data_IF_009460819409
#
_entry.id   IF_009460819409
#
_cell.length_a   1.000
_cell.length_b   1.000
_cell.length_c   1.000
_cell.angle_alpha   90.00
_cell.angle_beta   90.00
_cell.angle_gamma   90.00
#
_symmetry.space_group_name_H-M   'P 1'
#
loop_
_entity.id
_entity.type
_entity.pdbx_description
1 polymer ?
#
# COMPACT_ATOMS: atom_id res chain seq x y z
N UNK A 1 -28.66 -9.45 -22.29
CA UNK A 1 -29.18 -8.90 -20.89
C UNK A 1 -27.63 -7.44 -20.64
N UNK A 2 -28.18 -6.53 -20.59
CA UNK A 2 -27.36 -5.67 -20.99
C UNK A 2 -25.87 -5.60 -19.70
N UNK A 3 -25.09 -5.70 -20.17
CA UNK A 3 -23.65 -5.49 -18.49
C UNK A 3 -23.57 -4.63 -18.34
N UNK A 4 -23.78 -4.90 -16.88
CA UNK A 4 -23.55 -3.76 -16.04
C UNK A 4 -22.21 -3.57 -15.83
N UNK A 5 -21.64 -2.38 -16.32
CA UNK A 5 -20.24 -2.30 -16.05
C UNK A 5 -20.05 -1.02 -14.88
N UNK A 6 -19.50 -1.41 -13.96
CA UNK A 6 -19.10 -0.13 -12.69
C UNK A 6 -18.26 1.18 -12.73
N UNK A 7 -17.37 1.12 -14.43
CA UNK A 7 -16.47 1.66 -14.80
C UNK A 7 -17.22 3.18 -15.18
N UNK A 8 -16.78 4.11 -14.52
CA UNK A 8 -17.49 5.65 -15.63
C UNK A 8 -16.86 5.62 -16.97
N UNK A 9 -17.44 6.59 -17.93
CA UNK A 9 -16.61 7.28 -18.64
C UNK A 9 -15.31 7.81 -18.52
N UNK A 10 -14.03 7.78 -19.14
CA UNK A 10 -12.65 7.54 -19.74
C UNK A 10 -11.44 8.73 -18.72
N UNK A 11 -12.50 9.09 -18.24
CA UNK A 11 -12.06 10.80 -17.23
C UNK A 11 -11.47 10.49 -15.48
N UNK A 12 -12.34 9.48 -15.03
CA UNK A 12 -12.07 9.48 -13.63
C UNK A 12 -11.10 7.98 -13.47
N UNK A 13 -9.75 8.24 -12.74
CA UNK A 13 -9.41 7.35 -12.04
C UNK A 13 -10.25 6.61 -11.02
N UNK A 14 -11.07 7.02 -10.42
CA UNK A 14 -12.22 6.78 -9.15
C UNK A 14 -13.47 6.38 -9.33
N UNK A 15 -14.21 5.83 -8.83
CA UNK A 15 -15.42 5.33 -8.85
C UNK A 15 -15.99 4.95 -7.45
N UNK A 16 -16.92 5.44 -7.32
CA UNK A 16 -18.01 5.09 -5.71
C UNK A 16 -19.50 4.80 -6.40
N UNK A 17 -19.96 3.13 -6.07
CA UNK A 17 -20.87 3.14 -5.92
C UNK A 17 -21.64 2.15 -5.13
N UNK A 18 -22.99 1.94 -5.06
CA UNK A 18 -23.62 1.62 -3.97
C UNK A 18 -24.06 -0.08 -4.59
N UNK A 19 -23.77 -1.24 -4.08
CA UNK A 19 -23.83 -2.54 -3.83
C UNK A 19 -25.43 -2.98 -3.70
N UNK A 20 -26.62 -1.95 -3.22
CA UNK A 20 -27.61 -1.78 -3.52
C UNK A 20 -28.36 -1.88 -4.90
N UNK A 21 -27.48 -1.20 -5.70
CA UNK A 21 -28.11 -1.74 -7.02
C UNK A 21 -28.36 -2.68 -7.94
N UNK A 22 -27.72 -3.60 -7.01
CA UNK A 22 -27.44 -4.94 -7.50
C UNK A 22 -28.95 -5.78 -6.41
N UNK A 23 -29.53 -6.85 -6.98
CA UNK A 23 -30.43 -7.61 -6.59
C UNK A 23 -29.98 -8.93 -6.40
N UNK A 24 -29.18 -9.68 -6.88
CA UNK A 24 -28.43 -11.12 -6.17
C UNK A 24 -27.02 -11.05 -6.60
N UNK A 25 -26.60 -11.50 -5.51
CA UNK A 25 -24.82 -11.68 -5.60
C UNK A 25 -24.19 -12.32 -7.44
N UNK A 26 -24.90 -12.81 -7.93
CA UNK A 26 -24.51 -13.33 -9.26
C UNK A 26 -24.26 -11.96 -9.95
N UNK A 27 -25.62 -10.95 -9.92
CA UNK A 27 -25.25 -9.82 -10.22
C UNK A 27 -24.01 -9.02 -10.49
N UNK A 28 -24.03 -8.88 -8.59
CA UNK A 28 -22.57 -8.28 -8.40
C UNK A 28 -21.76 -8.64 -8.77
N UNK A 29 -21.33 -10.34 -8.69
CA UNK A 29 -20.15 -10.58 -9.32
C UNK A 29 -19.58 -10.33 -10.87
N UNK A 30 -20.70 -10.53 -11.73
CA UNK A 30 -20.40 -10.13 -12.52
C UNK A 30 -20.40 -8.73 -13.11
N UNK A 31 -20.96 -7.82 -12.38
CA UNK A 31 -20.43 -6.58 -12.98
C UNK A 31 -18.82 -6.15 -12.36
N UNK A 32 -18.63 -7.06 -11.17
CA UNK A 32 -17.20 -6.89 -10.71
C UNK A 32 -15.97 -7.34 -12.17
N UNK A 33 -16.45 -8.60 -12.42
CA UNK A 33 -15.88 -9.38 -13.87
C UNK A 33 -15.53 -8.26 -14.66
N UNK A 34 -16.18 -7.67 -15.38
CA UNK A 34 -16.83 -6.84 -16.55
C UNK A 34 -15.98 -5.59 -16.08
N UNK A 35 -15.84 -5.18 -14.99
CA UNK A 35 -15.51 -3.92 -14.43
C UNK A 35 -13.98 -4.32 -14.59
N UNK A 36 -13.53 -5.50 -14.14
CA UNK A 36 -11.49 -5.57 -14.19
C UNK A 36 -11.38 -6.42 -15.76
N UNK A 37 -12.42 -6.96 -16.06
CA UNK A 37 -11.72 -6.73 -17.89
C UNK A 37 -11.98 -5.63 -18.84
N UNK A 38 -12.52 -4.93 -18.53
CA UNK A 38 -12.79 -3.74 -19.33
C UNK A 38 -11.72 -2.41 -18.53
N UNK A 39 -11.57 -2.74 -17.47
CA UNK A 39 -10.34 -1.41 -17.06
C UNK A 39 -8.88 -1.61 -18.12
N UNK A 40 -8.39 -0.07 -18.67
CA UNK A 40 -7.30 -0.40 -19.23
C UNK A 40 -6.21 0.63 -18.73
N UNK A 41 -6.11 0.62 -17.45
CA UNK A 41 -5.69 1.72 -16.53
C UNK A 41 -5.79 1.14 -15.56
N UNK A 42 -4.61 2.20 -14.22
CA UNK A 42 -5.49 2.32 -12.66
C UNK A 42 -6.49 2.99 -13.06
N UNK A 43 -7.23 1.79 -11.80
CA UNK A 43 -8.63 2.39 -11.28
C UNK A 43 -9.17 1.95 -9.83
N UNK A 44 -9.31 3.28 -8.90
CA UNK A 44 -9.80 2.82 -7.79
C UNK A 44 -11.28 2.42 -7.79
N UNK A 45 -11.83 1.33 -8.03
CA UNK A 45 -13.45 0.99 -7.61
C UNK A 45 -13.98 0.97 -5.93
N UNK A 46 -14.37 1.85 -5.35
CA UNK A 46 -15.44 1.47 -3.90
C UNK A 46 -16.15 1.88 -4.07
N UNK A 47 -16.87 0.29 -3.51
CA UNK A 47 -18.24 -0.70 -3.45
C UNK A 47 -18.42 0.01 -1.95
N UNK A 48 -19.92 0.40 -1.37
CA UNK A 48 -20.08 0.79 -0.62
C UNK A 48 -21.73 -0.35 -0.15
N UNK A 49 -22.27 -0.62 1.70
CA UNK A 49 -23.12 -1.18 1.95
C UNK A 49 -23.16 -2.79 0.90
N UNK A 50 -21.86 -3.09 0.55
CA UNK A 50 -21.88 -4.54 0.19
C UNK A 50 -22.67 -5.79 1.22
N UNK A 51 -23.18 -6.63 0.71
CA UNK A 51 -23.99 -7.41 2.09
C UNK A 51 -22.78 -8.65 2.14
N UNK A 52 -22.37 -9.08 3.08
CA UNK A 52 -22.12 -10.05 4.13
C UNK A 52 -21.87 -11.06 3.03
N UNK A 53 -21.03 -11.88 2.57
CA UNK A 53 -20.32 -13.12 1.81
C UNK A 53 -20.06 -12.40 0.60
N UNK A 54 -20.90 -11.44 -0.23
CA UNK A 54 -20.81 -11.25 -1.89
C UNK A 54 -19.42 -11.17 -2.64
N UNK A 55 -18.56 -10.49 -1.27
CA UNK A 55 -17.25 -10.36 -1.75
C UNK A 55 -16.26 -11.53 -1.88
N UNK A 56 -17.03 -12.56 -1.36
CA UNK A 56 -16.02 -13.88 -1.01
C UNK A 56 -15.02 -14.31 -2.01
N UNK A 57 -15.76 -14.12 -3.63
CA UNK A 57 -15.50 -14.79 -4.58
C UNK A 57 -13.97 -14.23 -5.25
N UNK A 58 -13.36 -12.73 -4.71
CA UNK A 58 -12.30 -11.94 -5.03
C UNK A 58 -11.63 -12.45 -3.82
N UNK A 59 -11.70 -13.44 -3.42
CA UNK A 59 -10.27 -13.88 -2.27
C UNK A 59 -10.10 -15.55 -3.16
N UNK A 60 -10.85 -16.21 -4.16
CA UNK A 60 -10.38 -17.38 -4.51
C UNK A 60 -9.65 -16.63 -5.67
N UNK A 61 -8.69 -18.23 -6.13
CA UNK A 61 -7.79 -17.67 -7.57
C UNK A 61 -7.86 -17.86 -8.57
N UNK A 62 -8.18 -16.83 -9.24
CA UNK A 62 -8.63 -16.57 -11.04
C UNK A 62 -7.36 -15.97 -11.44
N UNK A 63 -6.98 -16.70 -12.38
CA UNK A 63 -5.61 -16.80 -13.10
C UNK A 63 -5.96 -15.16 -14.04
N UNK A 64 -7.31 -15.39 -14.60
CA UNK A 64 -7.37 -14.11 -15.84
C UNK A 64 -8.17 -12.97 -15.50
N UNK A 65 -7.75 -12.48 -14.15
CA UNK A 65 -8.14 -10.96 -13.94
C UNK A 65 -6.71 -10.29 -13.85
N UNK A 66 -6.59 -9.17 -14.29
CA UNK A 66 -5.86 -8.02 -13.78
C UNK A 66 -5.41 -8.05 -12.54
N UNK A 67 -4.20 -7.92 -12.39
CA UNK A 67 -3.67 -7.20 -10.86
C UNK A 67 -4.39 -6.57 -10.22
N UNK A 68 -4.68 -7.22 -9.25
CA UNK A 68 -5.76 -6.04 -8.35
C UNK A 68 -5.09 -5.74 -6.98
N UNK A 69 -5.57 -4.85 -6.05
CA UNK A 69 -5.05 -4.57 -4.75
C UNK A 69 -6.36 -4.51 -3.95
N UNK A 70 -6.73 -5.55 -2.87
CA UNK A 70 -8.19 -5.66 -2.23
C UNK A 70 -8.39 -5.11 -1.02
N UNK A 71 -9.33 -4.59 -0.49
CA UNK A 71 -9.15 -4.43 1.22
C UNK A 71 -10.76 -4.26 1.29
N UNK A 72 -10.99 -5.15 2.24
CA UNK A 72 -12.84 -5.31 2.59
C UNK A 72 -13.21 -4.74 4.40
N UNK A 73 -13.78 -4.00 4.25
CA UNK A 73 -14.23 -3.57 5.86
C UNK A 73 -15.83 -3.60 6.22
N UNK A 74 -15.50 -4.85 6.89
CA UNK A 74 -17.34 -5.34 7.15
C UNK A 74 -17.49 -3.87 8.02
N UNK A 75 -17.21 -3.80 8.87
CA UNK A 75 -18.05 -2.60 9.76
C UNK A 75 -18.37 -1.33 9.15
N UNK A 76 -17.70 -1.09 7.83
CA UNK A 76 -18.62 0.01 7.17
C UNK A 76 -19.37 -0.46 6.07
N UNK A 77 -18.77 -1.67 5.59
CA UNK A 77 -19.54 -2.69 4.78
C UNK A 77 -18.76 -2.05 3.34
N UNK A 78 -17.42 -2.11 3.24
CA UNK A 78 -16.68 -1.30 1.83
C UNK A 78 -15.91 -2.10 1.45
N UNK A 79 -16.17 -2.38 0.18
CA UNK A 79 -15.08 -3.09 -0.78
C UNK A 79 -13.96 -2.25 -1.35
N UNK A 80 -13.10 -1.99 -0.81
CA UNK A 80 -12.36 -1.02 -2.29
C UNK A 80 -11.01 -2.36 -2.96
N UNK A 81 -11.12 -1.68 -4.71
CA UNK A 81 -10.34 -2.63 -5.63
C UNK A 81 -9.13 -1.84 -6.31
N UNK A 82 -8.20 -1.83 -5.87
CA UNK A 82 -7.31 -1.00 -6.68
C UNK A 82 -6.96 -1.56 -7.91
N UNK A 83 -7.16 -1.59 -9.24
CA UNK A 83 -7.19 -2.13 -10.36
C UNK A 83 -6.59 -1.83 -11.18
N UNK A 84 -5.40 -2.82 -11.94
CA UNK A 84 -3.85 -2.43 -12.40
C UNK A 84 -3.14 -1.44 -11.70
N UNK A 85 -2.84 -1.85 -10.30
CA UNK A 85 -1.56 -1.05 -9.89
C UNK A 85 -0.59 -0.91 -10.72
N UNK A 86 -0.38 0.42 -10.46
CA UNK A 86 1.01 1.42 -11.49
C UNK A 86 2.05 1.00 -11.48
N UNK A 87 3.43 1.39 -12.27
CA UNK A 87 4.90 1.47 -11.91
C UNK A 87 5.11 2.51 -11.05
N UNK A 88 3.69 3.65 -10.64
CA UNK A 88 4.00 4.64 -9.71
C UNK A 88 3.51 3.76 -8.44
N UNK A 89 2.33 2.84 -7.95
CA UNK A 89 2.41 2.34 -7.00
C UNK A 89 3.24 1.41 -6.59
N UNK A 90 3.73 0.23 -7.60
CA UNK A 90 5.08 -0.34 -7.28
C UNK A 90 6.14 0.02 -6.91
N UNK A 91 6.60 1.01 -7.38
CA UNK A 91 8.02 1.69 -7.08
C UNK A 91 8.27 1.67 -5.83
N UNK A 92 7.19 2.04 -4.68
CA UNK A 92 8.03 1.56 -3.02
C UNK A 92 8.45 0.17 -3.16
N UNK A 93 7.99 -0.48 -3.83
CA UNK A 93 8.67 -2.40 -3.40
C UNK A 93 9.38 -2.13 -3.65
N UNK A 94 9.94 -1.58 -5.06
CA UNK A 94 11.15 -1.54 -5.52
C UNK A 94 12.37 -0.78 -5.09
N UNK A 95 11.82 0.19 -4.53
CA UNK A 95 12.59 1.00 -3.63
C UNK A 95 13.33 0.38 -2.21
N UNK A 96 12.10 -0.13 -1.42
CA UNK A 96 12.61 -1.29 -0.66
C UNK A 96 13.26 -2.15 -0.92
N UNK A 97 13.37 -3.01 -1.72
CA UNK A 97 13.84 -4.17 -2.24
C UNK A 97 15.60 -3.86 -2.59
N UNK A 98 15.57 -2.76 -3.28
CA UNK A 98 17.00 -1.95 -3.53
C UNK A 98 17.67 -1.46 -2.51
N UNK A 99 17.25 -1.07 -1.73
CA UNK A 99 17.48 -0.64 -0.65
C UNK A 99 18.11 -1.50 0.80
N UNK A 100 16.76 -3.19 1.25
CA UNK A 100 18.18 -4.16 1.26
C UNK A 100 19.15 -4.39 0.71
N UNK A 101 19.29 -4.60 -0.76
CA UNK A 101 20.64 -5.57 -1.21
C UNK A 101 21.42 -4.31 -0.80
N UNK A 102 21.16 -2.79 -0.86
CA UNK A 102 22.73 -1.85 -0.49
C UNK A 102 22.95 -1.82 0.58
N UNK A 103 22.03 -2.22 1.30
CA UNK A 103 22.32 -2.86 3.33
C UNK A 103 23.51 -3.68 3.36
N UNK A 104 22.98 -5.03 2.51
CA UNK A 104 23.92 -6.12 2.41
C UNK A 104 25.09 -5.68 1.68
N UNK A 105 24.98 -4.87 0.67
CA UNK A 105 26.63 -4.00 0.04
C UNK A 105 26.85 -3.37 1.22
N UNK A 106 26.52 -2.95 1.78
CA UNK A 106 27.67 -2.08 2.34
C UNK A 106 27.89 -2.85 3.97
N UNK A 107 27.50 -4.00 4.42
CA UNK A 107 27.37 -4.85 5.44
C UNK A 107 26.99 -4.38 6.28
N UNK A 108 25.74 -3.80 6.31
CA UNK A 108 24.43 -3.11 7.45
C UNK A 108 23.82 -4.51 8.01
N UNK A 109 23.62 -5.48 6.43
CA UNK A 109 22.93 -6.93 6.94
C UNK A 109 24.14 -7.83 6.21
N UNK A 110 24.25 -8.52 7.53
CA UNK A 110 25.09 -9.75 7.56
C UNK A 110 23.41 -11.01 6.73
N UNK A 111 23.74 -12.35 6.18
CA UNK A 111 23.14 -13.00 5.82
C UNK A 111 21.97 -13.87 6.84
N UNK A 112 22.12 -13.64 7.95
CA UNK A 112 21.11 -14.54 8.88
C UNK A 112 19.70 -13.06 8.75
N UNK A 113 20.36 -12.07 8.88
CA UNK A 113 19.84 -10.59 9.29
C UNK A 113 18.66 -10.53 8.08
N UNK A 114 19.75 -10.86 6.65
CA UNK A 114 18.61 -11.05 5.23
C UNK A 114 17.41 -11.73 5.36
N UNK A 115 17.49 -12.98 5.87
CA UNK A 115 16.52 -14.48 5.98
C UNK A 115 15.24 -13.69 6.73
N UNK A 116 15.39 -12.98 8.06
CA UNK A 116 14.84 -12.07 8.36
C UNK A 116 13.73 -10.89 7.49
N UNK A 117 14.14 -10.70 6.59
CA UNK A 117 13.81 -9.54 5.85
C UNK A 117 12.69 -10.11 4.52
N UNK A 118 11.20 -10.64 4.86
CA UNK A 118 10.82 -10.80 3.54
C UNK A 118 9.83 -9.58 3.01
N UNK A 119 10.16 -9.23 2.23
CA UNK A 119 9.35 -8.50 1.18
C UNK A 119 8.47 -8.89 0.54
N UNK A 120 7.07 -8.61 0.47
CA UNK A 120 5.81 -8.95 -0.56
C UNK A 120 5.31 -7.99 -0.89
N UNK A 121 4.26 -8.37 -1.74
CA UNK A 121 3.27 -7.77 -2.36
C UNK A 121 1.98 -8.51 -3.07
N UNK A 122 0.91 -7.80 -2.66
CA UNK A 122 -0.50 -9.02 -2.88
C UNK A 122 -0.65 -9.85 -1.88
N UNK A 123 -0.39 -9.59 -0.43
CA UNK A 123 -0.60 -10.62 0.90
C UNK A 123 -1.74 -9.98 1.26
N UNK A 124 -2.76 -10.98 1.55
CA UNK A 124 -3.88 -10.33 2.15
C UNK A 124 -3.36 -10.84 3.87
N UNK A 125 -3.71 -9.33 4.42
CA UNK A 125 -3.63 -9.15 6.27
C UNK A 125 -5.09 -9.58 6.21
N UNK A 126 -5.25 -10.53 7.20
CA UNK A 126 -6.79 -10.94 8.15
C UNK A 126 -6.59 -10.41 9.09
N UNK A 127 -7.90 -9.58 10.10
CA UNK A 127 -7.57 -8.80 11.18
C UNK A 127 -8.62 -9.70 12.31
N UNK A 128 -8.35 -10.03 12.82
CA UNK A 128 -8.69 -11.15 14.05
C UNK A 128 -9.68 -10.35 15.31
N UNK A 129 -8.64 -9.29 15.79
CA UNK A 129 -9.19 -8.82 16.74
C UNK A 129 -9.60 -6.99 16.91
N UNK A 130 -10.06 -6.84 17.84
CA UNK A 130 -11.46 -5.56 17.81
C UNK A 130 -9.59 -3.89 17.48
N UNK A 131 -10.27 -3.01 17.25
CA UNK A 131 -11.78 -2.53 16.37
C UNK A 131 -12.04 -3.12 15.10
N UNK A 132 -10.98 -4.03 14.36
CA UNK A 132 -11.06 -3.94 12.42
C UNK A 132 -11.67 -5.44 12.54
N UNK A 133 -12.08 -6.18 13.46
CA UNK A 133 -12.24 -7.52 13.36
C UNK A 133 -12.88 -7.41 12.32
N UNK A 134 -12.65 -8.63 11.11
CA UNK A 134 -12.87 -9.01 9.95
C UNK A 134 -12.18 -8.09 8.96
N UNK A 135 -11.93 -7.07 9.08
CA UNK A 135 -10.87 -6.48 7.92
C UNK A 135 -10.08 -7.40 7.11
N UNK A 136 -10.32 -7.28 6.35
CA UNK A 136 -8.82 -7.98 4.80
C UNK A 136 -8.57 -6.50 4.06
N UNK A 137 -7.05 -6.66 3.96
CA UNK A 137 -6.66 -5.99 2.73
C UNK A 137 -5.34 -6.39 2.79
N UNK A 138 -4.89 -6.43 1.10
CA UNK A 138 -3.62 -6.13 0.69
C UNK A 138 -2.56 -4.82 0.57
N UNK A 139 -1.82 -4.61 1.21
CA UNK A 139 -0.81 -3.54 1.07
C UNK A 139 -0.54 -3.56 -0.51
N UNK A 140 0.36 -2.27 -0.40
CA UNK A 140 1.08 -2.15 -2.21
C UNK A 140 2.77 -2.84 -1.67
N UNK A 141 3.04 -2.73 -0.44
CA UNK A 141 4.34 -3.69 -0.20
C UNK A 141 4.28 -3.96 1.37
N UNK A 142 4.77 -4.96 1.86
CA UNK A 142 5.22 -5.46 3.12
C UNK A 142 6.32 -6.04 3.25
N UNK A 143 7.17 -5.39 4.47
CA UNK A 143 8.11 -6.57 5.35
C UNK A 143 7.61 -7.19 6.05
N UNK A 144 8.19 -8.82 6.43
CA UNK A 144 7.70 -9.82 7.06
C UNK A 144 8.69 -10.16 7.77
N UNK A 145 8.62 -10.58 8.71
CA UNK A 145 9.19 -11.85 9.77
C UNK A 145 9.09 -13.00 10.20
N UNK A 146 9.84 -14.01 9.55
CA UNK A 146 9.27 -15.38 9.29
C UNK A 146 8.35 -15.77 10.45
N UNK A 147 9.23 -15.53 11.75
CA UNK A 147 8.22 -15.52 13.12
C UNK A 147 7.05 -15.12 13.56
N UNK A 148 5.94 -13.96 12.69
CA UNK A 148 4.82 -13.18 13.06
C UNK A 148 4.31 -13.81 12.21
N UNK A 149 3.04 -13.28 12.50
CA UNK A 149 1.89 -13.67 11.68
C UNK A 149 1.25 -12.12 11.15
N UNK A 150 1.80 -10.46 11.16
CA UNK A 150 2.12 -9.78 10.77
C UNK A 150 3.41 -8.53 10.55
N UNK A 151 3.28 -8.50 9.37
CA UNK A 151 4.47 -7.63 8.90
C UNK A 151 5.26 -6.90 9.96
N UNK A 152 6.23 -6.05 10.09
CA UNK A 152 6.82 -5.20 11.02
C UNK A 152 6.61 -3.98 10.04
N UNK A 153 6.77 -3.48 8.85
CA UNK A 153 6.42 -2.48 7.70
C UNK A 153 5.48 -2.92 6.95
N UNK A 154 4.68 -1.64 6.94
CA UNK A 154 4.07 -1.70 5.74
C UNK A 154 3.88 -0.84 5.07
N UNK A 155 4.11 -0.19 3.13
CA UNK A 155 3.67 0.67 2.86
C UNK A 155 2.41 0.85 1.89
N UNK A 156 2.20 2.05 1.88
CA UNK A 156 0.62 2.44 1.29
C UNK A 156 1.33 3.29 0.50
N UNK A 157 0.92 2.97 -1.37
CA UNK A 157 0.92 4.34 -2.19
C UNK A 157 -0.88 5.04 -2.56
N UNK A 158 -1.15 6.23 -2.81
CA UNK A 158 -2.13 6.61 -2.95
C UNK A 158 -2.27 8.07 -4.37
N UNK A 159 -2.96 7.33 -5.48
CA UNK A 159 -2.56 8.21 -6.44
C UNK A 159 -3.79 8.59 -6.45
N UNK A 160 -4.72 7.96 -6.71
CA UNK A 160 -6.25 8.82 -6.90
C UNK A 160 -7.36 9.15 -5.31
N UNK A 161 -6.38 8.75 -5.01
CA UNK A 161 -6.78 8.31 -3.28
C UNK A 161 -6.68 9.19 -2.58
N UNK A 162 -7.58 9.46 -1.43
CA UNK A 162 -8.00 11.07 -0.53
C UNK A 162 -6.46 10.48 0.03
N UNK A 163 -6.68 12.10 0.52
CA UNK A 163 -5.02 11.79 1.93
C UNK A 163 -5.70 11.18 3.14
N UNK A 164 -7.07 11.52 3.29
CA UNK A 164 -7.84 10.89 4.54
C UNK A 164 -8.10 9.08 3.99
N UNK A 165 -8.37 8.63 2.91
CA UNK A 165 -8.52 7.08 2.39
C UNK A 165 -6.89 6.89 2.67
N UNK A 166 -5.49 7.47 2.79
CA UNK A 166 -4.33 6.79 3.06
C UNK A 166 -4.85 6.93 4.33
N UNK A 167 -4.69 7.65 5.38
CA UNK A 167 -4.76 7.80 6.88
C UNK A 167 -5.62 6.77 7.43
N UNK A 168 -6.78 6.37 6.78
CA UNK A 168 -7.63 5.20 7.30
C UNK A 168 -7.14 4.03 7.38
N UNK A 169 -6.56 4.06 5.87
CA UNK A 169 -5.91 2.43 6.16
C UNK A 169 -4.51 2.74 7.13
N UNK A 170 -3.86 3.30 7.27
CA UNK A 170 -2.57 3.55 8.08
C UNK A 170 -3.43 3.13 9.30
N UNK A 171 -4.38 3.96 9.92
CA UNK A 171 -4.97 3.62 11.43
C UNK A 171 -5.06 2.01 11.43
N UNK A 172 -5.98 1.48 10.57
CA UNK A 172 -6.39 0.07 10.18
C UNK A 172 -5.01 -0.63 10.35
N UNK A 173 -4.13 -0.52 9.35
CA UNK A 173 -2.92 -1.21 9.90
C UNK A 173 -1.95 -1.00 11.33
N UNK A 174 -2.05 0.04 12.04
CA UNK A 174 -1.29 0.28 12.92
C UNK A 174 -1.99 0.01 14.20
N UNK A 175 -3.39 -0.26 14.38
CA UNK A 175 -4.53 -0.19 15.50
C UNK A 175 -4.95 -1.45 15.55
N UNK A 176 -5.18 -2.08 13.88
CA UNK A 176 -5.78 -3.48 13.93
C UNK A 176 -4.67 -4.58 14.40
N UNK A 177 -3.46 -4.17 13.84
CA UNK A 177 -2.18 -5.58 14.20
C UNK A 177 -1.96 -5.34 15.64
N UNK A 178 -2.32 -4.42 16.52
CA UNK A 178 -2.71 -4.61 18.24
C UNK A 178 -1.23 -4.71 18.16
N UNK A 179 -0.26 -3.71 17.68
CA UNK A 179 1.42 -3.34 17.68
C UNK A 179 2.66 -4.31 17.50
N UNK A 180 1.92 -5.56 16.22
CA UNK A 180 2.81 -6.07 15.82
C UNK A 180 3.34 -5.33 14.56
N UNK A 181 2.21 -4.36 13.80
CA UNK A 181 2.84 -3.67 12.44
C UNK A 181 3.60 -2.56 13.13
N UNK A 182 4.19 -2.22 13.13
CA UNK A 182 5.07 -1.10 13.84
C UNK A 182 5.49 0.31 13.52
N UNK A 183 5.53 -0.18 12.09
CA UNK A 183 5.85 1.22 10.84
C UNK A 183 5.08 0.86 9.79
N UNK A 184 3.94 2.29 9.55
CA UNK A 184 3.51 2.39 7.82
C UNK A 184 3.77 3.80 7.47
N UNK A 185 4.70 3.46 6.00
CA UNK A 185 4.57 4.55 5.15
C UNK A 185 3.65 4.81 4.32
N UNK A 186 3.31 5.91 4.25
CA UNK A 186 2.63 6.83 3.77
C UNK A 186 3.12 7.49 2.55
N UNK A 187 2.59 6.97 1.21
CA UNK A 187 3.46 7.58 -0.34
C UNK A 187 1.94 8.58 -0.71
N UNK A 188 1.97 9.67 -0.57
CA UNK A 188 0.90 10.53 -1.65
C UNK A 188 1.50 11.25 -2.66
N UNK A 189 1.28 10.79 -4.31
CA UNK A 189 1.35 11.13 -5.23
C UNK A 189 0.24 11.87 -5.72
N UNK A 190 0.30 12.90 -6.62
CA UNK A 190 -0.71 13.95 -7.31
C UNK A 190 -0.46 14.31 -8.36
N UNK A 191 -1.18 13.80 -9.13
CA UNK A 191 -0.97 13.95 -10.71
C UNK A 191 -1.61 15.50 -10.75
N UNK A 192 -1.10 16.53 -11.51
CA UNK A 192 -1.42 18.01 -11.88
C UNK A 192 -1.93 17.84 -13.53
N UNK A 193 -2.44 18.66 -13.56
CA UNK A 193 -3.02 19.18 -15.04
C UNK A 193 -1.72 19.50 -16.18
N UNK A 194 -0.72 19.43 -16.03
CA UNK A 194 0.10 19.48 -17.10
C UNK A 194 0.83 18.31 -16.96
N UNK A 195 0.38 16.86 -16.47
CA UNK A 195 0.75 15.91 -16.44
C UNK A 195 2.51 15.95 -15.41
N UNK A 196 2.58 17.13 -14.57
CA UNK A 196 3.30 16.57 -13.53
C UNK A 196 3.11 16.41 -12.16
N UNK A 197 4.05 15.41 -11.67
CA UNK A 197 3.50 15.04 -10.21
C UNK A 197 4.23 15.29 -9.25
N UNK A 198 3.93 15.64 -8.06
CA UNK A 198 4.41 16.37 -6.65
C UNK A 198 3.99 14.92 -5.99
N UNK A 199 4.66 14.39 -4.48
CA UNK A 199 4.90 13.62 -4.21
C UNK A 199 5.15 14.12 -2.67
N UNK A 200 4.61 13.34 -1.68
CA UNK A 200 5.11 13.53 -0.32
C UNK A 200 5.26 12.23 0.27
N UNK A 201 5.86 11.80 1.41
CA UNK A 201 6.01 10.52 2.02
C UNK A 201 5.82 11.29 3.72
N UNK A 202 5.05 10.00 4.25
CA UNK A 202 5.00 10.01 5.80
C UNK A 202 5.16 8.88 6.56
N UNK A 203 6.44 9.13 7.49
CA UNK A 203 5.91 7.61 8.55
C UNK A 203 5.21 7.63 9.46
N UNK A 204 4.56 7.08 9.77
CA UNK A 204 3.68 6.61 11.09
C UNK A 204 4.09 5.71 11.58
N UNK A 205 4.08 5.53 13.38
CA UNK A 205 4.41 4.75 14.08
C UNK A 205 3.43 4.52 15.31
N UNK A 206 3.46 3.53 15.67
CA UNK A 206 2.55 2.92 16.79
C UNK A 206 2.89 3.68 18.01
N UNK A 207 2.53 4.69 18.65
CA UNK A 207 3.09 5.41 19.71
C UNK A 207 2.12 4.84 21.24
N UNK A 208 2.88 4.96 22.47
CA UNK A 208 2.06 4.50 23.64
C UNK A 208 0.78 4.87 23.76
N UNK A 209 -0.13 4.54 24.24
CA UNK A 209 -1.40 4.19 23.69
C UNK A 209 -2.00 3.81 23.01
N UNK A 210 -1.29 3.04 22.33
CA UNK A 210 -1.96 2.67 21.04
C UNK A 210 -2.54 3.91 19.77
N UNK A 211 -1.79 4.59 19.69
CA UNK A 211 -2.70 5.92 18.72
C UNK A 211 -1.29 6.13 17.96
N UNK A 212 -1.33 5.94 16.45
CA UNK A 212 -0.36 6.26 15.54
C UNK A 212 0.31 7.65 15.49
N UNK A 213 0.83 8.17 15.28
CA UNK A 213 1.55 9.94 15.03
C UNK A 213 2.78 9.24 13.74
N UNK A 214 2.05 10.47 13.27
CA UNK A 214 2.99 10.81 11.85
C UNK A 214 4.80 11.09 12.77
N UNK A 215 5.61 10.55 12.73
CA UNK A 215 7.05 10.65 12.98
C UNK A 215 8.16 11.54 11.95
N UNK A 216 7.63 11.27 10.66
CA UNK A 216 8.67 12.41 9.31
C UNK A 216 7.52 12.42 8.49
N UNK A 217 8.08 13.77 7.96
CA UNK A 217 7.08 13.93 6.84
C UNK A 217 8.39 14.20 5.86
N UNK A 218 8.59 14.08 4.13
CA UNK A 218 9.78 14.31 3.55
C UNK A 218 8.94 14.78 2.08
N UNK A 219 9.18 15.72 1.34
CA UNK A 219 8.63 15.70 0.20
C UNK A 219 9.80 14.96 -0.98
N UNK A 220 8.87 14.10 -1.85
CA UNK A 220 9.79 13.29 -2.91
C UNK A 220 9.87 14.12 -4.37
N UNK A 221 8.76 15.24 -4.58
CA UNK A 221 8.75 16.14 -5.53
C UNK A 221 7.71 17.24 -5.07
N UNK A 222 7.98 18.53 -5.38
CA UNK A 222 9.32 18.75 -6.02
C UNK A 222 11.01 18.51 -5.57
N UNK A 223 11.35 18.07 -5.96
CA UNK A 223 13.02 17.10 -5.40
C UNK A 223 13.18 18.51 -4.66
N UNK A 224 14.15 18.51 -3.51
CA UNK A 224 14.44 19.11 -2.75
C UNK A 224 15.99 19.86 -3.28
N UNK A 225 16.12 21.52 -3.18
CA UNK A 225 17.41 21.75 -3.84
C UNK A 225 18.63 20.57 -2.96
N UNK A 226 19.43 20.51 -4.29
CA UNK A 226 20.39 19.25 -3.51
C UNK A 226 20.50 18.29 -3.79
N UNK A 227 18.67 17.64 -3.86
CA UNK A 227 18.77 16.22 -3.72
C UNK A 227 19.38 15.30 -2.46
N UNK A 228 19.28 15.79 -1.26
CA UNK A 228 19.54 15.66 -0.07
C UNK A 228 19.09 14.19 0.20
N UNK A 229 19.79 13.10 0.69
CA UNK A 229 19.49 11.89 1.46
C UNK A 229 18.54 11.82 1.91
N UNK A 230 17.95 12.21 3.07
CA UNK A 230 16.65 11.83 3.71
C UNK A 230 16.39 10.76 4.44
N UNK A 231 17.22 10.11 5.38
CA UNK A 231 17.13 9.02 5.95
C UNK A 231 15.91 8.94 6.97
N UNK A 232 15.23 8.05 6.38
CA UNK A 232 13.97 7.54 7.16
C UNK A 232 14.80 7.14 9.09
N UNK A 233 13.70 7.58 9.80
CA UNK A 233 14.11 7.43 11.33
C UNK A 233 13.55 5.51 11.19
N UNK A 234 14.24 4.84 11.08
CA UNK A 234 13.92 3.92 10.77
C UNK A 234 14.98 2.80 11.32
N UNK A 235 14.62 2.28 12.42
CA UNK A 235 16.06 1.52 13.35
C UNK A 235 15.88 0.01 13.12
N UNK A 236 16.83 -1.01 13.18
CA UNK A 236 17.20 -2.15 13.12
C UNK A 236 15.62 -2.93 14.02
N UNK A 237 16.15 -2.90 15.44
CA UNK A 237 15.15 -3.41 16.14
C UNK A 237 13.25 -3.26 15.49
N UNK A 238 13.27 -1.80 14.91
CA UNK A 238 11.71 -1.96 14.27
C UNK A 238 11.70 -3.16 13.12
N UNK A 239 12.57 -3.36 12.92
CA UNK A 239 12.14 -4.69 11.39
C UNK A 239 11.99 -5.46 12.21
N UNK A 240 13.01 -6.27 12.67
CA UNK A 240 13.39 -7.25 13.22
C UNK A 240 13.69 -7.61 14.58
N UNK A 241 13.77 -8.66 15.04
CA UNK A 241 14.74 -9.39 16.82
C UNK A 241 16.00 -8.86 16.33
N UNK A 242 16.65 -8.02 17.36
CA UNK A 242 18.43 -7.78 17.11
C UNK A 242 18.93 -8.98 18.21
N UNK A 243 19.72 -9.51 17.83
CA UNK A 243 20.84 -10.03 18.53
C UNK A 243 21.84 -9.68 18.83
N UNK A 244 22.40 -9.39 19.91
CA UNK A 244 23.92 -8.98 20.98
C UNK A 244 24.78 -9.68 19.61
N UNK A 245 25.68 -8.87 19.11
CA UNK A 245 26.53 -8.04 19.50
C UNK A 245 26.01 -6.59 18.94
N UNK A 246 24.92 -6.68 17.42
CA UNK A 246 24.64 -5.89 17.19
C UNK A 246 23.97 -4.65 17.60
N UNK A 247 23.87 -3.55 17.24
CA UNK A 247 23.36 -2.12 17.58
C UNK A 247 21.57 -2.53 17.12
N UNK A 248 20.77 -2.29 18.19
CA UNK A 248 19.68 -2.07 17.68
C UNK A 248 18.98 -0.96 17.48
N UNK A 249 19.56 -0.01 17.60
CA UNK A 249 19.19 1.37 17.17
C UNK A 249 20.02 2.29 15.91
N UNK A 250 21.08 1.08 15.23
CA UNK A 250 21.19 1.78 13.88
C UNK A 250 19.95 1.77 13.06
N UNK A 251 20.39 2.80 12.33
CA UNK A 251 19.14 3.29 11.06
C UNK A 251 19.44 2.54 9.70
N UNK A 252 18.24 1.77 9.22
CA UNK A 252 18.38 1.30 8.15
C UNK A 252 18.11 2.44 7.41
N UNK A 253 18.71 1.94 6.17
CA UNK A 253 19.69 2.95 5.15
C UNK A 253 18.56 3.12 4.23
N UNK A 254 17.40 3.06 4.59
CA UNK A 254 16.03 3.35 3.59
C UNK A 254 16.28 5.17 3.08
N UNK A 255 16.62 5.31 2.35
CA UNK A 255 17.33 6.83 2.16
C UNK A 255 15.65 7.14 1.34
N UNK A 256 15.19 8.30 0.93
CA UNK A 256 14.24 9.43 0.30
C UNK A 256 14.72 9.63 -1.24
N UNK A 257 15.66 10.20 -1.33
CA UNK A 257 16.80 10.22 -2.79
C UNK A 257 16.67 9.30 -3.23
N UNK A 258 16.71 7.59 -2.80
CA UNK A 258 16.86 6.66 -3.94
C UNK A 258 15.39 6.58 -4.16
N UNK A 259 14.20 6.99 -2.92
CA UNK A 259 12.52 6.99 -3.61
C UNK A 259 12.72 7.84 -4.55
N UNK A 260 13.13 9.15 -5.00
CA UNK A 260 12.77 9.83 -5.91
C UNK A 260 13.36 9.47 -7.21
N UNK A 261 14.81 8.63 -6.76
CA UNK A 261 15.28 7.54 -8.11
C UNK A 261 14.45 6.47 -8.98
N UNK A 262 13.65 5.80 -8.32
CA UNK A 262 12.90 4.85 -8.46
C UNK A 262 11.30 5.34 -8.89
N UNK A 263 11.01 6.62 -8.14
CA UNK A 263 9.62 7.10 -8.56
C UNK A 263 9.91 7.84 -10.24
N UNK A 264 10.47 8.61 -10.27
CA UNK A 264 11.18 9.25 -11.51
C UNK A 264 11.06 8.09 -13.08
N UNK A 265 12.04 7.01 -12.62
CA UNK A 265 11.44 5.97 -13.44
C UNK A 265 10.64 5.46 -13.62
N UNK A 266 9.03 4.82 -12.73
CA UNK A 266 7.91 4.56 -12.82
C UNK A 266 6.89 5.51 -13.49
N UNK A 267 7.18 6.66 -13.19
CA UNK A 267 6.64 7.86 -13.54
C UNK A 267 6.56 8.11 -14.89
N UNK A 268 8.07 7.88 -15.37
CA UNK A 268 8.40 8.13 -16.70
C UNK A 268 7.75 7.23 -18.02
N UNK A 269 7.99 6.21 -17.29
CA UNK A 269 7.04 5.16 -17.72
C UNK A 269 5.45 5.13 -17.84
N UNK A 270 5.01 5.92 -17.35
CA UNK A 270 3.28 6.37 -17.16
C UNK A 270 3.16 7.80 -18.21
N UNK A 271 4.21 8.07 -18.61
CA UNK A 271 4.39 9.38 -19.39
C UNK A 271 4.11 10.84 -18.23
N UNK A 272 4.59 10.04 -17.10
CA UNK A 272 4.34 11.79 -16.26
C UNK A 272 5.91 12.27 -16.14
N UNK A 273 5.63 13.60 -15.62
CA UNK A 273 6.71 14.07 -15.13
C UNK A 273 6.58 14.64 -13.47
N UNK A 274 8.48 14.14 -12.59
CA UNK A 274 8.20 14.79 -11.65
C UNK A 274 7.97 16.47 -11.69
N UNK A 275 7.03 16.80 -10.59
CA UNK A 275 7.34 18.24 -10.49
C UNK A 275 8.58 19.13 -9.74
#
# INVERSE_FOLDING_TARGET
MSTLSLTPSSVSSRTVVSADQFKTQPQFEQAIHNTLREAKGFHELVIINVPPGWKDFLWQVEEDLPSIRKTYNPESRCLRLKIMPSYAHNCIAEWISASISRACAIGFLNPAELDLLLLQQGTTLSFTNSPYRGLRKEPDALLHTPSQPFPTLVAEVGWSESYNDLLDDMNRLLIGANGAIKIVILVKLTKHANDSVSGVLELYRNYRQGIPRRTQTEVIFPMPAGDPAQPLDIRRCDLYPVQSPRNPNENFPLIISRLRYHARISLAKEGYVPA
#
